data_IF_095038002218
#
_entry.id   IF_095038002218
#
_cell.length_a   1.000
_cell.length_b   1.000
_cell.length_c   1.000
_cell.angle_alpha   90.00
_cell.angle_beta   90.00
_cell.angle_gamma   90.00
#
_symmetry.space_group_name_H-M   'P 1'
#
loop_
_entity.id
_entity.type
_entity.pdbx_description
1 polymer ?
#
# COMPACT_ATOMS: atom_id res chain seq x y z
N UNK A 1 1.72 -7.42 -2.46
CA UNK A 1 0.73 -6.77 -2.54
C UNK A 1 0.99 -5.55 -2.48
N UNK A 2 0.38 -4.65 -2.95
CA UNK A 2 0.31 -3.06 -3.26
C UNK A 2 0.59 -2.94 -2.25
N UNK A 3 2.00 -2.31 -2.10
CA UNK A 3 2.23 -1.06 -0.91
C UNK A 3 1.74 0.28 -1.73
N UNK A 4 2.27 1.42 -0.52
CA UNK A 4 1.90 2.34 -0.83
C UNK A 4 2.13 3.24 -2.10
N UNK A 5 3.56 2.84 -2.27
CA UNK A 5 3.69 3.55 -4.10
C UNK A 5 3.04 3.10 -5.12
N UNK A 6 2.81 1.45 -5.26
CA UNK A 6 1.51 0.94 -5.76
C UNK A 6 0.25 1.92 -6.08
N UNK A 7 -0.27 2.00 -4.68
CA UNK A 7 -1.59 2.33 -4.74
C UNK A 7 -2.05 3.55 -4.88
N UNK A 8 -0.33 4.87 -4.56
CA UNK A 8 -0.76 6.00 -4.96
C UNK A 8 -0.66 6.07 -6.77
N UNK A 9 0.12 5.23 -7.50
CA UNK A 9 0.30 5.45 -8.63
C UNK A 9 -1.23 4.92 -9.43
N UNK A 10 -1.98 3.90 -8.77
CA UNK A 10 -3.15 3.50 -9.17
C UNK A 10 -4.30 4.74 -8.99
N UNK A 11 -4.04 5.79 -7.69
CA UNK A 11 -4.82 6.53 -7.29
C UNK A 11 -4.50 7.75 -8.51
N UNK A 12 -3.30 7.95 -8.95
CA UNK A 12 -2.83 8.86 -9.96
C UNK A 12 -3.55 9.00 -11.27
N UNK A 13 -3.19 7.36 -11.73
CA UNK A 13 -3.34 6.69 -13.43
C UNK A 13 -4.89 6.76 -13.41
N UNK A 14 -5.27 6.10 -12.41
CA UNK A 14 -7.00 5.98 -12.42
C UNK A 14 -7.97 7.11 -12.33
N UNK A 15 -7.58 8.30 -11.43
CA UNK A 15 -8.29 9.33 -11.29
C UNK A 15 -8.93 10.56 -12.69
N UNK A 16 -7.92 10.38 -13.42
CA UNK A 16 -8.33 11.06 -15.11
C UNK A 16 -9.16 10.12 -16.25
N UNK A 17 -9.39 8.74 -15.51
CA UNK A 17 -10.37 8.05 -16.59
C UNK A 17 -11.68 7.67 -16.06
N UNK A 18 -12.08 8.32 -14.63
CA UNK A 18 -13.42 8.05 -13.56
C UNK A 18 -13.65 9.38 -13.16
N UNK A 19 -12.88 10.85 -12.97
CA UNK A 19 -13.53 12.02 -12.33
C UNK A 19 -14.49 12.32 -13.63
N UNK A 20 -15.63 13.00 -12.82
CA UNK A 20 -16.49 13.41 -13.15
C UNK A 20 -17.73 12.30 -14.24
N UNK A 21 -17.25 11.40 -13.73
CA UNK A 21 -18.59 10.01 -14.82
C UNK A 21 -19.38 9.70 -13.31
N UNK A 22 -20.14 9.97 -13.68
CA UNK A 22 -21.91 10.22 -12.73
C UNK A 22 -21.90 7.96 -12.77
N UNK A 23 -22.30 7.88 -11.68
CA UNK A 23 -22.25 6.18 -11.76
C UNK A 23 -24.33 6.27 -12.19
N UNK A 24 -24.34 5.26 -12.79
CA UNK A 24 -25.59 4.77 -13.03
C UNK A 24 -26.40 2.91 -12.59
N UNK A 25 -24.80 2.40 -12.47
CA UNK A 25 -24.86 1.39 -11.63
C UNK A 25 -23.75 0.58 -11.57
N UNK A 26 -24.35 -0.23 -10.21
CA UNK A 26 -23.12 -0.78 -9.23
C UNK A 26 -23.84 -2.54 -9.52
N UNK A 27 -22.66 -3.21 -9.98
CA UNK A 27 -22.96 -5.17 -9.74
C UNK A 27 -21.66 -5.61 -8.91
N UNK A 28 -22.26 -6.67 -8.62
CA UNK A 28 -20.88 -7.49 -7.86
C UNK A 28 -21.49 -9.55 -8.13
N UNK A 29 -20.71 -10.04 -8.32
CA UNK A 29 -20.64 -11.62 -8.36
C UNK A 29 -20.26 -12.19 -7.05
N UNK A 30 -19.66 -11.38 -6.06
CA UNK A 30 -19.00 -11.81 -5.21
C UNK A 30 -19.15 -10.07 -3.90
N UNK A 31 -20.29 -11.11 -3.40
CA UNK A 31 -20.76 -9.78 -2.45
C UNK A 31 -20.18 -9.32 -0.79
N UNK A 32 -19.59 -10.59 -0.42
CA UNK A 32 -18.41 -9.98 0.20
C UNK A 32 -17.14 -9.26 0.41
N UNK A 33 -17.53 -8.77 -1.15
CA UNK A 33 -16.42 -7.69 -1.32
C UNK A 33 -16.61 -6.11 -0.27
N UNK A 34 -18.20 -6.33 -0.39
CA UNK A 34 -18.68 -4.94 -0.07
C UNK A 34 -19.48 -5.40 1.35
N UNK A 35 -18.91 -4.61 1.87
CA UNK A 35 -19.17 -4.33 3.44
C UNK A 35 -20.47 -3.82 4.18
N UNK A 36 -20.65 -3.21 3.74
CA UNK A 36 -22.11 -2.66 3.67
C UNK A 36 -23.48 -3.29 2.88
N UNK A 37 -22.96 -4.33 2.32
CA UNK A 37 -23.67 -5.31 1.05
C UNK A 37 -24.13 -4.18 -0.19
N UNK A 38 -24.72 -5.12 -0.74
CA UNK A 38 -24.86 -4.63 -2.63
C UNK A 38 -25.59 -3.43 -2.76
N UNK A 39 -26.96 -4.10 -1.98
CA UNK A 39 -28.65 -2.71 -1.83
C UNK A 39 -27.73 -1.93 -1.56
N UNK A 40 -27.00 -1.29 -0.15
CA UNK A 40 -26.88 -0.36 0.40
C UNK A 40 -25.61 0.60 -0.95
N UNK A 41 -25.17 0.01 -1.32
CA UNK A 41 -24.20 0.55 -2.81
C UNK A 41 -25.06 1.36 -3.77
N UNK A 42 -25.93 0.22 -3.94
CA UNK A 42 -26.89 0.56 -5.20
C UNK A 42 -27.51 1.86 -4.91
N UNK A 43 -27.97 1.76 -3.67
CA UNK A 43 -29.18 2.55 -3.00
C UNK A 43 -28.63 4.11 -3.05
N UNK A 44 -26.90 4.15 -2.15
CA UNK A 44 -26.34 5.35 -1.63
C UNK A 44 -25.55 6.03 -3.05
N UNK A 45 -24.98 5.19 -4.01
CA UNK A 45 -24.06 5.79 -5.04
C UNK A 45 -24.18 6.03 -6.37
N UNK A 46 -25.87 5.58 -6.46
CA UNK A 46 -26.21 5.62 -8.49
C UNK A 46 -26.86 6.80 -8.02
N UNK A 47 -26.44 7.67 -9.42
CA UNK A 47 -26.77 9.07 -9.73
C UNK A 47 -25.50 9.88 -9.26
N UNK A 48 -24.85 9.40 -8.31
CA UNK A 48 -23.44 10.56 -8.03
C UNK A 48 -22.33 10.46 -8.83
N UNK A 49 -21.44 11.75 -9.08
CA UNK A 49 -20.53 11.79 -9.69
C UNK A 49 -18.77 11.17 -8.60
N UNK A 50 -18.22 10.42 -9.36
CA UNK A 50 -16.58 10.68 -8.72
C UNK A 50 -16.25 11.54 -9.17
N UNK A 51 -16.06 12.77 -7.85
CA UNK A 51 -15.01 14.35 -7.83
C UNK A 51 -13.29 13.69 -7.87
N UNK A 52 -13.28 13.33 -6.68
CA UNK A 52 -11.82 12.72 -6.73
C UNK A 52 -11.09 11.13 -6.11
N UNK A 53 -10.30 11.24 -6.03
CA UNK A 53 -9.69 9.85 -5.40
C UNK A 53 -8.47 9.78 -4.63
N UNK A 54 -8.54 10.02 -3.14
CA UNK A 54 -7.67 10.32 -2.34
C UNK A 54 -6.68 9.22 -2.32
N UNK A 55 -6.16 9.28 -1.39
CA UNK A 55 -5.38 8.01 -0.46
C UNK A 55 -4.87 8.28 0.73
N UNK A 56 -5.14 7.07 1.62
CA UNK A 56 -4.90 6.49 2.78
C UNK A 56 -4.17 5.59 3.26
N UNK A 57 -2.60 5.59 3.90
CA UNK A 57 -2.14 4.48 3.43
C UNK A 57 -2.06 3.38 2.23
N UNK A 58 -2.76 2.39 2.39
CA UNK A 58 -2.83 1.26 1.67
C UNK A 58 -4.51 1.31 0.93
N UNK A 59 -5.51 2.05 0.83
CA UNK A 59 -6.50 2.51 1.13
C UNK A 59 -6.58 3.83 0.00
N UNK A 60 -7.69 3.27 -1.12
CA UNK A 60 -8.12 4.27 -1.85
C UNK A 60 -9.22 4.78 -1.86
N UNK A 61 -9.37 6.31 -1.71
CA UNK A 61 -10.62 7.08 -1.32
C UNK A 61 -11.35 7.72 -2.60
N UNK A 62 -12.24 6.84 -2.92
CA UNK A 62 -12.72 7.43 -4.09
C UNK A 62 -14.10 8.46 -3.61
N UNK A 63 -13.89 9.78 -3.70
CA UNK A 63 -15.33 10.50 -3.67
C UNK A 63 -16.29 10.79 -4.16
N UNK A 64 -17.52 11.09 -3.64
CA UNK A 64 -18.62 10.95 -4.67
C UNK A 64 -19.22 12.42 -4.13
N UNK A 65 -19.86 12.96 -5.21
CA UNK A 65 -20.48 14.10 -5.64
C UNK A 65 -21.66 14.34 -4.36
N UNK A 66 -22.50 13.30 -3.53
CA UNK A 66 -22.94 13.59 -2.52
C UNK A 66 -23.07 13.34 -1.51
N UNK A 67 -21.61 13.09 -1.32
CA UNK A 67 -21.06 13.37 0.30
C UNK A 67 -20.63 12.18 0.83
N UNK A 68 -20.75 11.09 0.12
CA UNK A 68 -20.35 9.82 0.56
C UNK A 68 -18.70 9.33 -0.16
N UNK A 69 -18.38 8.45 0.54
CA UNK A 69 -16.87 7.86 -0.16
C UNK A 69 -16.76 6.40 0.13
N UNK A 70 -16.19 6.18 -1.03
CA UNK A 70 -15.84 4.46 -1.25
C UNK A 70 -14.19 4.42 -1.06
N UNK A 71 -14.18 3.37 0.62
CA UNK A 71 -12.81 3.18 0.69
C UNK A 71 -12.82 1.58 0.26
N UNK A 72 -11.49 1.48 -0.91
CA UNK A 72 -11.41 0.63 -1.09
C UNK A 72 -9.46 0.01 -0.55
N UNK A 73 -9.54 -0.97 -0.40
CA UNK A 73 -8.27 -1.83 -0.27
C UNK A 73 -7.74 -3.03 -1.09
N UNK A 74 -6.80 -2.56 -1.99
CA UNK A 74 -6.37 -3.42 -3.04
C UNK A 74 -6.06 -5.39 -2.52
N UNK A 75 -5.28 -4.94 -1.37
CA UNK A 75 -4.87 -5.74 -0.90
C UNK A 75 -4.09 -6.78 -1.44
N UNK A 76 -3.89 -8.09 -1.74
CA UNK A 76 -2.64 -8.85 -2.64
C UNK A 76 -2.99 -8.24 -4.33
N UNK A 77 -3.72 -8.43 -5.16
CA UNK A 77 -3.95 -8.35 -6.26
C UNK A 77 -5.23 -7.90 -6.75
N UNK A 78 -5.21 -7.02 -6.15
CA UNK A 78 -6.38 -6.37 -6.71
C UNK A 78 -6.11 -5.39 -7.42
N UNK A 79 -6.66 -4.86 -8.84
CA UNK A 79 -6.56 -3.97 -9.54
C UNK A 79 -7.87 -3.40 -10.00
N UNK A 80 -7.90 -2.13 -10.46
CA UNK A 80 -8.80 -1.36 -11.02
C UNK A 80 -8.40 -1.54 -12.52
N UNK A 81 -9.45 -1.05 -13.59
CA UNK A 81 -9.15 -0.42 -14.92
C UNK A 81 -10.29 -0.09 -15.25
N UNK A 82 -10.08 0.68 -16.44
CA UNK A 82 -11.74 0.93 -17.24
C UNK A 82 -11.85 0.75 -18.76
N UNK A 83 -13.35 0.30 -18.58
CA UNK A 83 -13.35 -0.41 -20.28
C UNK A 83 -14.80 0.77 -20.51
N UNK A 84 -14.25 1.02 -22.09
CA UNK A 84 -15.25 2.20 -22.65
C UNK A 84 -16.53 1.43 -23.32
N UNK A 85 -16.14 0.36 -23.71
CA UNK A 85 -17.54 -0.70 -24.58
C UNK A 85 -17.86 -1.72 -23.30
N UNK A 86 -18.85 -1.43 -22.58
CA UNK A 86 -19.65 -2.16 -22.17
C UNK A 86 -19.91 -3.66 -22.43
N UNK A 87 -19.76 -3.93 -23.79
CA UNK A 87 -19.80 -5.40 -24.27
C UNK A 87 -18.63 -6.22 -24.44
N UNK A 88 -17.08 -5.17 -24.11
CA UNK A 88 -16.17 -6.00 -23.35
C UNK A 88 -16.24 -7.18 -22.28
N UNK A 89 -15.86 -8.27 -22.53
CA UNK A 89 -16.23 -9.40 -22.26
C UNK A 89 -15.77 -9.97 -20.32
N UNK A 90 -16.37 -9.92 -19.55
CA UNK A 90 -16.29 -9.96 -17.84
C UNK A 90 -14.70 -10.95 -17.89
N UNK A 91 -13.84 -10.71 -17.26
CA UNK A 91 -12.73 -12.24 -16.83
C UNK A 91 -13.63 -12.82 -15.57
N UNK A 92 -13.57 -14.01 -14.81
CA UNK A 92 -14.06 -14.35 -14.30
C UNK A 92 -13.70 -14.15 -12.90
N UNK A 93 -12.46 -12.99 -12.62
CA UNK A 93 -12.39 -12.73 -11.21
C UNK A 93 -12.88 -10.79 -11.43
N UNK A 94 -13.02 -10.62 -12.49
CA UNK A 94 -14.56 -9.48 -12.19
C UNK A 94 -15.41 -9.28 -11.43
N UNK A 95 -15.54 -8.57 -10.31
CA UNK A 95 -15.91 -8.94 -9.26
C UNK A 95 -16.78 -7.87 -8.56
N UNK A 96 -15.95 -6.56 -8.79
CA UNK A 96 -17.54 -5.10 -9.01
C UNK A 96 -16.99 -4.54 -10.24
N UNK A 97 -18.11 -3.71 -10.77
CA UNK A 97 -18.60 -3.24 -11.79
C UNK A 97 -19.25 -1.79 -11.54
N UNK A 98 -18.90 -0.70 -11.43
CA UNK A 98 -19.67 0.18 -11.97
C UNK A 98 -19.96 0.63 -13.08
N UNK A 99 -20.52 1.10 -13.31
CA UNK A 99 -21.33 1.13 -14.55
C UNK A 99 -21.57 2.95 -14.95
N UNK A 100 -20.58 3.66 -15.90
CA UNK A 100 -20.95 5.08 -15.61
C UNK A 100 -22.36 5.89 -16.89
N UNK A 101 -22.37 6.85 -16.81
CA UNK A 101 -23.28 7.72 -17.79
C UNK A 101 -23.17 7.68 -19.06
N UNK A 102 -21.82 7.24 -19.35
CA UNK A 102 -21.45 7.66 -20.80
C UNK A 102 -20.88 6.43 -21.68
N UNK A 103 -21.32 5.22 -20.72
CA UNK A 103 -21.34 4.09 -21.13
C UNK A 103 -20.33 2.91 -20.76
N UNK A 104 -19.30 3.76 -20.62
CA UNK A 104 -18.07 2.95 -19.72
C UNK A 104 -18.00 2.50 -18.16
N UNK A 105 -17.24 1.50 -18.05
CA UNK A 105 -17.74 0.86 -16.55
C UNK A 105 -16.16 0.69 -16.15
N UNK A 106 -16.07 0.77 -14.91
CA UNK A 106 -14.93 0.72 -13.97
C UNK A 106 -15.07 -0.71 -13.26
N UNK A 107 -13.93 -1.45 -13.76
CA UNK A 107 -14.04 -2.76 -13.11
C UNK A 107 -12.88 -3.30 -11.99
N UNK A 108 -13.41 -3.69 -11.18
CA UNK A 108 -12.14 -4.48 -10.28
C UNK A 108 -12.17 -5.84 -9.80
N UNK A 109 -11.03 -6.64 -10.16
CA UNK A 109 -10.76 -7.45 -10.35
C UNK A 109 -9.77 -7.93 -9.54
N UNK A 110 -9.75 -8.83 -9.05
CA UNK A 110 -8.95 -10.00 -7.63
C UNK A 110 -9.20 -11.48 -7.48
N UNK A 111 -7.89 -11.87 -8.48
CA UNK A 111 -7.82 -13.07 -8.08
C UNK A 111 -8.30 -13.75 -7.17
N UNK A 112 -7.77 -13.53 -6.05
CA UNK A 112 -7.93 -13.70 -4.43
C UNK A 112 -9.02 -13.59 -3.49
N UNK A 113 -10.29 -12.67 -3.69
CA UNK A 113 -11.35 -11.92 -3.29
C UNK A 113 -11.09 -11.84 -2.03
N UNK A 114 -9.68 -10.98 -1.66
CA UNK A 114 -9.01 -10.40 -0.40
C UNK A 114 -9.45 -8.89 -0.62
N UNK A 115 -9.91 -8.16 -1.47
CA UNK A 115 -10.06 -6.72 -1.50
C UNK A 115 -11.18 -6.65 -1.04
N UNK A 116 -11.57 -5.40 -0.65
CA UNK A 116 -13.06 -4.90 0.57
C UNK A 116 -13.23 -3.73 -0.28
N UNK A 117 -14.38 -3.28 -0.32
CA UNK A 117 -14.89 -1.39 -0.23
C UNK A 117 -15.83 -1.59 0.82
N UNK A 118 -15.94 -0.55 1.08
CA UNK A 118 -16.75 0.28 2.53
C UNK A 118 -17.09 1.57 1.60
N UNK A 119 -18.80 1.90 1.95
CA UNK A 119 -19.43 3.25 1.78
C UNK A 119 -19.11 3.86 3.04
N UNK A 120 -18.88 5.08 3.30
CA UNK A 120 -18.74 5.76 4.60
C UNK A 120 -19.23 7.03 4.13
N UNK A 121 -19.55 8.19 4.97
CA UNK A 121 -19.77 9.61 4.52
C UNK A 121 -18.65 10.38 5.16
N UNK A 122 -18.55 10.98 4.00
CA UNK A 122 -17.24 11.88 3.49
C UNK A 122 -16.90 12.55 4.84
N UNK A 123 -15.60 12.43 5.26
CA UNK A 123 -15.36 13.44 6.64
C UNK A 123 -15.78 12.03 8.01
N UNK A 124 -15.76 11.03 7.66
CA UNK A 124 -16.12 10.11 8.58
C UNK A 124 -15.00 8.79 8.59
N UNK A 125 -13.96 8.98 7.82
CA UNK A 125 -12.96 7.78 7.31
C UNK A 125 -12.45 7.30 8.49
N UNK A 126 -12.40 8.16 9.80
CA UNK A 126 -11.66 7.84 11.18
C UNK A 126 -12.62 6.84 11.72
N UNK A 127 -13.92 6.43 11.34
CA UNK A 127 -14.81 5.40 11.92
C UNK A 127 -15.05 3.78 11.93
N UNK A 128 -13.70 4.12 10.62
CA UNK A 128 -13.08 2.56 10.19
C UNK A 128 -11.81 2.59 10.60
N UNK A 129 -12.13 1.66 11.85
CA UNK A 129 -10.98 1.28 12.48
C UNK A 129 -9.54 1.04 12.00
N UNK A 130 -9.70 0.16 10.72
CA UNK A 130 -8.87 0.27 10.36
C UNK A 130 -7.83 1.53 9.85
N UNK A 131 -8.21 2.67 9.38
CA UNK A 131 -8.54 3.60 9.27
C UNK A 131 -7.75 5.29 10.52
N UNK A 132 -8.80 4.48 11.48
CA UNK A 132 -8.45 5.44 12.39
C UNK A 132 -7.34 5.00 13.05
N UNK A 133 -6.61 4.01 13.30
CA UNK A 133 -5.49 3.67 13.76
C UNK A 133 -3.83 3.51 12.71
N UNK A 134 -4.13 4.31 11.65
CA UNK A 134 -3.07 4.08 10.90
C UNK A 134 -1.97 5.27 11.64
N UNK A 135 -0.79 4.65 11.55
CA UNK A 135 0.41 5.50 11.65
C UNK A 135 0.63 6.89 10.41
N UNK A 136 1.23 7.83 10.50
CA UNK A 136 1.45 8.95 10.13
C UNK A 136 1.63 8.45 8.18
N UNK A 137 1.48 9.60 7.79
CA UNK A 137 1.39 9.15 5.97
C UNK A 137 3.35 9.16 6.12
N UNK A 138 3.92 8.39 5.22
CA UNK A 138 5.72 8.99 5.08
C UNK A 138 5.99 9.88 4.47
N UNK A 139 5.65 11.16 4.64
CA UNK A 139 6.19 12.54 4.32
C UNK A 139 6.88 13.52 5.54
N UNK A 140 7.84 14.37 5.05
CA UNK A 140 8.74 15.06 5.86
C UNK A 140 7.58 16.09 6.43
N UNK A 141 6.32 16.40 5.95
CA UNK A 141 4.99 16.85 6.55
C UNK A 141 4.56 16.45 7.83
N UNK A 142 4.32 14.83 7.69
CA UNK A 142 3.52 14.53 8.27
C UNK A 142 4.35 13.00 9.19
N UNK A 143 5.56 13.01 8.82
CA UNK A 143 6.00 11.86 9.62
C UNK A 143 7.21 12.40 10.18
N UNK A 144 6.68 12.66 11.47
CA UNK A 144 7.64 13.43 12.99
C UNK A 144 8.63 12.05 12.99
N UNK A 145 10.36 12.55 12.92
CA UNK A 145 11.12 11.81 13.78
C UNK A 145 10.78 11.49 14.78
N UNK A 146 11.02 12.70 15.68
CA UNK A 146 10.77 12.26 17.64
C UNK A 146 9.65 11.42 17.67
N UNK A 147 8.67 11.45 17.13
CA UNK A 147 7.35 10.94 17.11
C UNK A 147 7.48 9.50 16.87
N UNK A 148 8.24 9.04 15.97
CA UNK A 148 8.76 8.13 15.28
C UNK A 148 9.14 6.97 16.19
N UNK A 149 10.50 7.91 16.64
CA UNK A 149 11.37 6.92 17.38
C UNK A 149 10.75 7.09 18.86
N UNK A 150 9.52 7.93 19.66
CA UNK A 150 8.68 7.69 20.64
C UNK A 150 8.06 6.41 20.00
N UNK A 151 7.66 6.21 18.82
CA UNK A 151 6.84 4.84 18.52
C UNK A 151 7.22 3.52 18.56
N UNK A 152 8.70 3.25 17.95
CA UNK A 152 9.75 2.38 17.90
C UNK A 152 9.97 1.86 19.12
N UNK A 153 10.44 3.36 20.25
CA UNK A 153 11.03 2.59 21.85
C UNK A 153 9.54 1.59 22.72
N UNK A 154 8.33 1.54 22.19
CA UNK A 154 7.89 1.01 22.79
C UNK A 154 7.48 -0.49 22.02
N UNK A 155 8.20 -1.25 21.26
CA UNK A 155 8.29 -2.37 20.72
C UNK A 155 9.53 -3.18 20.84
N UNK A 156 9.60 -3.86 21.21
CA UNK A 156 10.60 -4.97 22.00
C UNK A 156 10.90 -6.20 20.76
N UNK A 157 9.95 -5.81 19.77
CA UNK A 157 9.66 -6.91 18.60
C UNK A 157 10.78 -6.39 17.58
N UNK A 158 11.59 -7.31 16.68
CA UNK A 158 12.41 -6.92 15.22
C UNK A 158 11.60 -5.80 14.86
N UNK A 159 12.76 -4.98 14.42
CA UNK A 159 12.72 -3.18 13.77
C UNK A 159 11.51 -3.33 12.41
N UNK A 160 11.78 -5.03 11.51
CA UNK A 160 11.05 -5.47 10.22
C UNK A 160 9.27 -5.22 10.78
N UNK A 161 9.44 -6.44 11.88
CA UNK A 161 8.17 -6.55 12.19
C UNK A 161 7.10 -4.76 12.87
N UNK A 162 7.88 -4.51 13.08
CA UNK A 162 7.51 -2.64 13.53
C UNK A 162 7.19 -2.52 12.46
N UNK A 163 7.89 -2.29 11.38
CA UNK A 163 7.36 -1.41 9.87
C UNK A 163 6.41 -1.53 9.54
N UNK A 164 6.17 -3.15 9.25
CA UNK A 164 4.87 -3.60 9.03
C UNK A 164 3.68 -3.07 9.87
N UNK A 165 4.04 -3.13 11.06
CA UNK A 165 2.55 -2.37 11.65
C UNK A 165 2.12 -1.06 10.97
N UNK A 166 1.01 -1.09 10.76
CA UNK A 166 0.43 0.37 9.66
C UNK A 166 0.31 1.30 11.22
N UNK A 167 0.09 0.90 11.95
CA UNK A 167 -0.28 1.84 13.81
C UNK A 167 1.50 2.74 13.87
N UNK A 168 2.28 2.01 13.07
CA UNK A 168 3.63 2.73 13.42
C UNK A 168 3.96 3.65 12.15
N UNK A 169 3.76 3.36 11.03
CA UNK A 169 4.04 4.25 9.94
C UNK A 169 3.17 3.83 9.00
N UNK A 170 2.09 4.46 7.88
CA UNK A 170 1.22 4.00 7.04
C UNK A 170 2.17 3.47 5.88
N UNK A 171 2.04 2.73 5.12
CA UNK A 171 1.84 2.22 3.92
C UNK A 171 3.62 1.62 3.34
N UNK A 172 4.26 1.64 4.43
CA UNK A 172 5.52 0.65 4.22
C UNK A 172 5.05 -0.96 4.49
N UNK A 173 5.16 -2.37 3.53
CA UNK A 173 4.98 -3.43 3.24
C UNK A 173 6.14 -4.24 3.55
N UNK A 174 6.21 -5.37 2.86
CA UNK A 174 7.51 -6.19 2.84
C UNK A 174 8.47 -6.21 2.11
N UNK A 175 8.14 -5.36 0.88
CA UNK A 175 9.43 -4.74 -0.01
C UNK A 175 9.90 -3.49 0.22
N UNK A 176 9.39 -2.68 0.53
CA UNK A 176 10.28 -1.32 0.66
C UNK A 176 10.74 -1.52 2.46
N UNK A 177 10.10 -2.32 2.98
CA UNK A 177 10.68 -2.90 4.61
C UNK A 177 11.68 -2.90 4.61
N UNK A 178 12.45 -4.27 3.85
CA UNK A 178 13.59 -4.94 3.44
C UNK A 178 14.51 -3.71 2.73
N UNK A 179 14.08 -3.26 1.68
CA UNK A 179 15.16 -2.14 1.23
C UNK A 179 15.36 -0.75 1.92
N UNK A 180 14.12 -0.12 3.22
CA UNK A 180 14.70 0.72 3.78
C UNK A 180 15.62 0.28 5.06
N UNK A 181 15.42 -0.93 5.39
CA UNK A 181 16.13 -1.68 6.30
C UNK A 181 17.61 -2.17 5.47
N UNK A 182 17.77 -2.32 4.55
CA UNK A 182 19.08 -2.19 3.81
C UNK A 182 19.90 -0.59 3.93
N UNK A 183 19.02 0.11 3.15
CA UNK A 183 19.52 1.61 2.93
C UNK A 183 20.16 2.23 4.78
N UNK A 184 19.58 1.72 5.37
CA UNK A 184 19.74 2.24 6.99
C UNK A 184 20.86 1.42 7.54
N UNK A 185 21.16 0.61 7.27
CA UNK A 185 22.13 -0.90 7.89
C UNK A 185 21.92 -1.16 8.47
N UNK A 186 20.87 -1.40 8.52
CA UNK A 186 19.74 -1.95 10.24
C UNK A 186 19.30 -3.91 9.61
N UNK A 187 19.83 -4.53 11.14
CA UNK A 187 19.40 -5.84 10.55
C UNK A 187 17.95 -5.55 10.56
N UNK A 188 16.94 -6.95 10.34
CA UNK A 188 15.41 -6.88 10.31
C UNK A 188 15.10 -7.42 11.48
N UNK A 189 16.80 -8.32 12.53
CA UNK A 189 15.70 -8.47 13.38
C UNK A 189 16.29 -7.88 14.89
N UNK A 190 16.93 -6.52 14.76
CA UNK A 190 17.10 -6.05 15.79
C UNK A 190 16.18 -5.40 16.49
N UNK A 191 16.02 -5.65 17.88
CA UNK A 191 14.83 -5.35 18.33
C UNK A 191 14.53 -3.75 17.98
N UNK A 192 13.39 -3.29 18.02
CA UNK A 192 13.21 -1.70 17.45
C UNK A 192 13.29 -0.75 18.33
N UNK A 193 13.10 -1.15 20.19
CA UNK A 193 13.13 -0.06 21.21
C UNK A 193 15.08 0.12 21.34
N UNK A 194 15.92 -0.77 20.49
CA UNK A 194 17.47 -0.79 21.04
C UNK A 194 18.00 -0.03 19.61
N UNK A 195 17.33 0.54 18.36
CA UNK A 195 17.68 1.65 17.78
C UNK A 195 18.55 3.04 18.61
N UNK A 196 19.21 3.50 17.89
CA UNK A 196 20.21 4.56 18.74
C UNK A 196 19.35 5.75 17.75
N UNK A 197 19.52 6.90 18.12
CA UNK A 197 19.21 8.15 17.33
C UNK A 197 19.40 8.18 16.22
N UNK A 198 20.67 8.26 15.90
CA UNK A 198 21.10 7.93 14.59
C UNK A 198 20.69 7.33 14.13
N UNK A 199 20.29 5.95 14.11
CA UNK A 199 19.68 4.97 12.98
C UNK A 199 18.42 5.07 12.65
N UNK A 200 17.39 5.45 13.95
CA UNK A 200 16.37 6.17 14.13
C UNK A 200 16.32 7.03 12.81
N UNK A 201 17.00 8.65 12.90
CA UNK A 201 17.30 9.40 11.76
C UNK A 201 17.57 8.94 10.62
N UNK A 202 18.31 8.03 10.13
CA UNK A 202 18.90 7.34 8.90
C UNK A 202 17.24 6.62 8.33
N UNK A 203 16.85 5.99 9.32
CA UNK A 203 15.92 4.95 8.80
C UNK A 203 14.28 5.74 8.55
N UNK A 204 13.73 6.82 8.98
CA UNK A 204 13.57 7.91 8.70
C UNK A 204 13.36 8.73 7.46
N UNK A 205 14.58 8.72 7.46
CA UNK A 205 14.84 9.38 5.92
C UNK A 205 14.68 8.58 4.58
N UNK A 206 15.57 7.62 5.33
CA UNK A 206 15.57 6.37 4.45
C UNK A 206 14.12 5.89 3.68
N UNK A 207 12.97 5.53 4.57
CA UNK A 207 11.50 5.77 4.32
C UNK A 207 10.82 6.17 3.36
N UNK A 208 11.09 7.48 3.74
CA UNK A 208 10.08 8.96 3.34
C UNK A 208 11.19 8.93 1.30
N UNK A 209 12.26 8.65 1.49
CA UNK A 209 13.47 8.90 0.25
C UNK A 209 12.55 7.58 -0.55
N UNK A 210 12.57 6.65 0.08
CA UNK A 210 12.43 5.13 -1.01
C UNK A 210 11.20 4.98 -1.81
N UNK A 211 10.01 5.25 -0.29
CA UNK A 211 8.69 5.21 -1.02
C UNK A 211 8.80 6.71 -2.43
N UNK A 212 9.15 7.60 -1.82
CA UNK A 212 9.22 8.56 -3.10
C UNK A 212 9.61 8.32 -4.32
N UNK A 213 10.59 7.95 -4.49
CA UNK A 213 11.58 7.02 -5.51
C UNK A 213 11.02 5.82 -5.90
N UNK A 214 10.00 5.52 -5.26
CA UNK A 214 9.22 4.52 -6.00
C UNK A 214 7.87 4.94 -6.31
N UNK A 215 7.29 5.77 -5.77
CA UNK A 215 5.69 6.76 -6.65
C UNK A 215 6.60 7.44 -7.53
N UNK A 216 7.93 7.91 -8.06
CA UNK A 216 8.33 8.42 -9.20
C UNK A 216 8.65 7.77 -10.49
N UNK A 217 8.70 6.49 -10.05
CA UNK A 217 8.87 4.89 -11.08
C UNK A 217 7.88 4.45 -11.27
N UNK A 218 6.24 4.51 -10.75
CA UNK A 218 5.52 4.04 -10.94
C UNK A 218 5.29 2.82 -10.20
N UNK A 219 5.50 2.56 -8.86
CA UNK A 219 5.91 1.49 -7.99
C UNK A 219 6.60 0.04 -8.29
N UNK A 220 6.65 -1.14 -7.84
CA UNK A 220 7.39 -2.52 -8.06
C UNK A 220 6.54 -3.07 -8.83
N UNK A 221 6.40 -3.66 -10.14
CA UNK A 221 5.88 -4.65 -10.69
C UNK A 221 6.66 -6.17 -10.29
N UNK A 222 6.75 -6.54 -9.11
CA UNK A 222 7.55 -7.50 -9.25
C UNK A 222 6.90 -9.25 -9.17
N UNK A 223 4.94 -8.94 -9.31
CA UNK A 223 4.65 -10.12 -10.03
C UNK A 223 3.45 -9.74 -11.08
N UNK A 224 2.49 -9.37 -10.37
CA UNK A 224 1.47 -9.17 -11.15
C UNK A 224 0.31 -7.48 -11.13
N UNK A 225 1.63 -6.52 -10.39
CA UNK A 225 1.05 -5.45 -10.44
C UNK A 225 0.97 -4.66 -11.71
N UNK A 226 0.21 -3.63 -11.89
CA UNK A 226 0.39 -2.83 -13.07
C UNK A 226 -0.75 -1.70 -12.53
N UNK A 227 -0.46 -0.77 -13.25
CA UNK A 227 -1.55 0.64 -12.94
C UNK A 227 -2.93 -0.13 -13.32
N UNK A 228 -4.04 1.56 -13.37
CA UNK A 228 -4.84 1.81 -13.99
C UNK A 228 -5.40 1.45 -15.59
N UNK A 229 -3.76 1.69 -16.15
CA UNK A 229 -3.87 1.75 -17.60
C UNK A 229 -3.39 0.38 -18.13
N UNK A 230 -3.26 -0.61 -17.45
CA UNK A 230 -1.87 -1.51 -17.56
C UNK A 230 -0.30 -1.84 -17.43
N UNK A 231 -0.12 -0.81 -17.46
CA UNK A 231 1.62 -0.19 -17.60
C UNK A 231 2.03 -0.39 -15.97
N UNK A 232 3.54 -1.33 -16.34
CA UNK A 232 4.26 -1.98 -14.88
C UNK A 232 4.80 -0.83 -14.63
N UNK A 233 5.39 -0.39 -13.21
CA UNK A 233 6.49 0.00 -12.67
C UNK A 233 7.74 -0.17 -13.05
N UNK A 234 8.28 0.42 -13.01
CA UNK A 234 9.69 -0.01 -12.61
C UNK A 234 10.63 0.39 -11.80
N UNK A 235 10.42 0.30 -10.36
CA UNK A 235 11.13 0.29 -9.44
C UNK A 235 11.81 -1.12 -9.03
N UNK A 236 11.12 -2.25 -9.35
CA UNK A 236 12.00 -3.59 -9.20
C UNK A 236 13.46 -3.38 -9.89
N UNK A 237 13.42 -2.59 -10.62
CA UNK A 237 15.24 -2.56 -11.24
C UNK A 237 16.03 -1.99 -10.54
N UNK A 238 15.51 -1.28 -9.50
CA UNK A 238 16.27 -0.32 -8.22
C UNK A 238 16.63 -0.99 -6.84
N UNK A 239 15.63 -2.20 -6.83
CA UNK A 239 15.72 -3.22 -5.59
C UNK A 239 16.97 -3.75 -5.19
N UNK A 240 17.53 -3.01 -4.27
CA UNK A 240 18.65 -4.28 -3.76
C UNK A 240 18.82 -5.10 -3.11
N UNK A 241 17.82 -5.41 -2.26
CA UNK A 241 17.73 -7.05 -1.49
C UNK A 241 16.65 -7.64 -1.90
N UNK A 242 15.38 -6.83 -2.29
CA UNK A 242 13.80 -7.83 -2.10
C UNK A 242 14.10 -8.64 -3.28
N UNK A 243 13.99 -9.75 -3.39
CA UNK A 243 13.99 -10.87 -3.82
C UNK A 243 14.77 -11.21 -4.75
N UNK A 244 16.07 -10.74 -3.92
CA UNK A 244 17.59 -10.71 -4.66
C UNK A 244 18.50 -11.64 -3.84
N UNK A 245 17.80 -12.95 -3.36
CA UNK A 245 18.33 -13.92 -2.33
C UNK A 245 19.17 -14.74 -3.22
N UNK A 246 20.53 -14.99 -2.99
CA UNK A 246 21.23 -15.82 -3.30
C UNK A 246 22.66 -15.04 -4.83
N UNK A 247 21.90 -13.64 -4.83
CA UNK A 247 22.95 -12.31 -6.04
C UNK A 247 23.70 -11.55 -4.61
N UNK A 248 25.45 -11.16 -5.37
CA UNK A 248 25.81 -10.62 -4.25
C UNK A 248 25.07 -8.77 -3.84
N UNK A 249 25.57 -8.53 -2.68
CA UNK A 249 24.97 -7.64 -2.16
C UNK A 249 25.68 -5.86 -3.28
N UNK A 250 25.19 -5.00 -3.66
CA UNK A 250 25.24 -3.80 -4.44
C UNK A 250 26.27 -2.84 -3.41
N UNK A 251 26.63 -3.27 -2.07
CA UNK A 251 27.92 -2.58 -1.41
C UNK A 251 28.70 -3.06 -1.23
N UNK A 252 28.90 -4.55 -1.31
CA UNK A 252 30.11 -5.19 -0.54
C UNK A 252 30.23 -6.44 -1.12
N UNK A 253 29.64 -7.14 -2.20
CA UNK A 253 29.43 -8.32 -2.78
C UNK A 253 29.60 -9.60 -2.27
N UNK A 254 28.89 -9.38 -0.62
CA UNK A 254 28.34 -10.55 0.19
C UNK A 254 26.68 -10.87 -0.24
N UNK A 255 26.79 -12.36 -0.26
CA UNK A 255 25.43 -12.82 -0.68
C UNK A 255 24.31 -12.22 0.47
N UNK A 256 22.97 -12.17 -0.92
CA UNK A 256 21.80 -11.62 -0.11
C UNK A 256 21.35 -12.70 0.41
N UNK A 257 20.66 -13.24 1.61
CA UNK A 257 20.02 -13.75 2.46
C UNK A 257 18.90 -13.72 2.23
N UNK A 258 17.47 -14.70 2.73
CA UNK A 258 16.27 -14.79 3.09
C UNK A 258 15.84 -15.61 3.98
N UNK A 259 15.49 -14.78 5.30
CA UNK A 259 15.06 -15.58 6.12
C UNK A 259 13.51 -15.29 6.30
N UNK A 260 13.31 -16.18 7.58
CA UNK A 260 11.67 -15.54 8.36
C UNK A 260 11.52 -14.33 9.72
N UNK A 261 11.19 -13.26 8.92
CA UNK A 261 10.72 -12.47 10.62
C UNK A 261 9.13 -12.11 10.65
N UNK A 262 8.64 -12.49 11.53
CA UNK A 262 7.49 -12.28 11.85
C UNK A 262 6.42 -12.54 10.37
N UNK A 263 6.33 -14.31 9.97
CA UNK A 263 5.80 -14.91 9.50
C UNK A 263 6.07 -14.44 7.58
N UNK A 264 7.10 -13.73 7.38
CA UNK A 264 6.91 -13.09 6.31
C UNK A 264 8.72 -12.85 5.80
N UNK A 265 8.39 -13.50 4.67
CA UNK A 265 9.96 -13.87 3.89
C UNK A 265 10.70 -12.59 3.83
N UNK A 266 11.94 -12.14 4.04
CA UNK A 266 12.90 -11.01 4.70
C UNK A 266 13.96 -11.29 3.41
N UNK A 267 14.70 -10.19 2.88
CA UNK A 267 16.01 -10.37 2.16
C UNK A 267 16.36 -9.15 3.09
N UNK A 268 18.10 -9.36 3.51
CA UNK A 268 18.74 -8.70 4.08
C UNK A 268 20.46 -8.99 3.57
N UNK A 269 21.48 -8.33 3.56
CA UNK A 269 22.90 -8.32 3.03
C UNK A 269 23.06 -8.69 4.84
N UNK A 270 23.79 -9.75 5.08
CA UNK A 270 24.17 -10.32 7.02
C UNK A 270 25.49 -9.47 6.93
N UNK A 271 26.45 -9.49 5.98
CA UNK A 271 27.47 -8.12 6.60
C UNK A 271 27.84 -6.91 6.48
N UNK A 272 26.36 -6.34 5.59
CA UNK A 272 26.36 -5.00 5.85
C UNK A 272 25.03 -4.68 7.04
N UNK A 273 24.24 -5.59 7.39
CA UNK A 273 23.50 -5.62 8.15
C UNK A 273 23.98 -6.13 9.25
N UNK A 274 24.75 -6.02 10.26
CA UNK A 274 25.09 -7.11 11.13
C UNK A 274 23.98 -6.81 12.60
N UNK A 275 23.96 -7.97 13.38
CA UNK A 275 23.02 -7.85 14.39
C UNK A 275 23.91 -7.40 15.44
N UNK A 276 23.02 -6.78 16.26
CA UNK A 276 23.65 -6.07 17.14
C UNK A 276 23.36 -6.57 18.69
N UNK A 277 23.90 -6.84 19.20
CA UNK A 277 23.51 -7.72 20.68
C UNK A 277 23.15 -6.14 21.43
N UNK A 278 22.54 -5.65 21.63
CA UNK A 278 22.32 -4.71 22.62
C UNK A 278 21.28 -4.46 23.96
N UNK A 279 21.78 -4.19 24.85
CA UNK A 279 20.71 -4.06 26.24
C UNK A 279 19.96 -2.88 25.76
N UNK A 280 18.57 -3.79 26.24
CA UNK A 280 17.09 -3.17 26.58
C UNK A 280 17.20 -2.29 27.04
N UNK A 281 16.91 -0.64 26.82
CA UNK A 281 16.35 0.21 27.75
C UNK A 281 15.63 -0.06 29.16
N UNK A 282 15.92 0.11 30.30
CA UNK A 282 14.74 -0.46 31.23
C UNK A 282 13.36 0.20 31.41
#
# INVERSE_FOLDING_TARGET
MPELPEVETVRRSLLPLVKNKVITAINTNWEKILINGLATFQKEIVGSEITTIDRRGKYLLMRLSNGETIISHLRMEGRYYVVKDASTPFDKHDHVTFTFQDGSQLRYRDLRKFGRMRLIKTGQEDQVPALAKLGPEPTPRTFDETEFARRLKRHHKPIKSVLLDQTVVAGVGNIYADEVLWLSRLNPLQPADTLKSKEIKTLHDAIIQELNAAIAAGGTSAHTYVDAEGNRGSFQNALHVYDREGTPCDRCGTTIVKIKVGQRGTHYCPHCQPLHQRRRPA
#
